data_IF_026380924750
#
_entry.id   IF_026380924750
#
_cell.length_a   1.000
_cell.length_b   1.000
_cell.length_c   1.000
_cell.angle_alpha   90.00
_cell.angle_beta   90.00
_cell.angle_gamma   90.00
#
_symmetry.space_group_name_H-M   'P 1'
#
loop_
_entity.id
_entity.type
_entity.pdbx_description
1 polymer ?
#
# COMPACT_ATOMS: atom_id res chain seq x y z
N UNK A 1 17.05 -21.98 39.87
CA UNK A 1 16.33 -20.94 39.35
C UNK A 1 17.51 -20.16 38.13
N UNK A 2 19.08 -19.85 38.38
CA UNK A 2 19.25 -19.22 37.43
C UNK A 2 20.18 -20.74 36.56
N UNK A 3 20.86 -21.94 37.78
CA UNK A 3 21.21 -23.38 37.21
C UNK A 3 20.13 -23.58 36.30
N UNK A 4 18.73 -23.50 36.71
CA UNK A 4 17.72 -24.63 35.93
C UNK A 4 17.75 -23.66 34.45
N UNK A 5 17.34 -22.16 34.31
CA UNK A 5 17.59 -21.36 33.28
C UNK A 5 18.75 -21.61 32.13
N UNK A 6 20.25 -21.09 32.71
CA UNK A 6 21.35 -21.93 32.03
C UNK A 6 20.79 -23.10 31.72
N UNK A 7 21.19 -24.13 32.00
CA UNK A 7 20.38 -25.71 31.41
C UNK A 7 19.36 -25.65 30.79
N UNK A 8 18.29 -24.59 31.03
CA UNK A 8 17.08 -24.49 29.60
C UNK A 8 17.68 -24.20 28.04
N UNK A 9 18.71 -22.77 28.44
CA UNK A 9 19.08 -22.35 27.43
C UNK A 9 20.21 -23.17 26.03
N UNK A 10 21.28 -23.48 27.32
CA UNK A 10 22.01 -24.40 26.31
C UNK A 10 21.49 -25.17 25.09
N UNK A 11 20.72 -26.02 24.78
CA UNK A 11 20.31 -26.82 24.46
C UNK A 11 20.12 -26.09 23.42
N UNK A 12 19.31 -24.84 23.64
CA UNK A 12 18.70 -23.58 22.38
C UNK A 12 20.17 -23.30 21.81
N UNK A 13 20.73 -22.56 22.36
CA UNK A 13 22.21 -22.39 22.52
C UNK A 13 22.69 -22.62 20.94
N UNK A 14 23.03 -24.18 21.49
CA UNK A 14 23.69 -24.96 20.42
C UNK A 14 23.14 -25.42 18.87
N UNK A 15 21.89 -25.29 19.36
CA UNK A 15 20.82 -25.67 18.38
C UNK A 15 21.04 -24.53 17.33
N UNK A 16 20.68 -22.79 17.78
CA UNK A 16 20.80 -21.86 16.91
C UNK A 16 22.23 -21.63 16.22
N UNK A 17 23.25 -22.01 17.34
CA UNK A 17 24.60 -21.82 16.51
C UNK A 17 24.86 -22.87 15.28
N UNK A 18 24.49 -24.20 15.64
CA UNK A 18 24.12 -25.32 14.51
C UNK A 18 23.42 -24.93 13.33
N UNK A 19 22.50 -24.50 13.36
CA UNK A 19 21.38 -23.85 12.54
C UNK A 19 21.83 -22.50 11.72
N UNK A 20 22.50 -21.83 12.16
CA UNK A 20 23.63 -20.57 12.17
C UNK A 20 24.54 -21.03 11.02
N UNK A 21 25.37 -21.98 11.10
CA UNK A 21 26.26 -22.62 10.53
C UNK A 21 25.58 -23.56 9.24
N UNK A 22 24.61 -24.62 9.86
CA UNK A 22 23.61 -24.88 8.58
C UNK A 22 23.35 -23.85 7.20
N UNK A 23 22.92 -22.70 7.77
CA UNK A 23 22.79 -21.79 6.56
C UNK A 23 23.86 -20.78 5.82
N UNK A 24 25.31 -20.67 6.91
CA UNK A 24 26.45 -20.07 6.30
C UNK A 24 26.89 -20.90 5.42
N UNK A 25 26.41 -22.66 5.16
CA UNK A 25 26.68 -23.28 4.06
C UNK A 25 25.90 -23.29 3.23
N UNK A 26 24.97 -22.51 3.32
CA UNK A 26 23.80 -22.66 1.64
C UNK A 26 24.42 -21.87 0.70
N UNK A 27 24.46 -22.68 -0.17
CA UNK A 27 24.94 -22.37 -2.06
C UNK A 27 23.47 -21.03 -2.06
N UNK A 28 23.66 -20.31 -1.55
CA UNK A 28 22.67 -19.02 -1.66
C UNK A 28 23.01 -17.92 -3.02
N UNK A 29 24.20 -18.31 -3.90
CA UNK A 29 24.74 -17.63 -4.90
C UNK A 29 23.79 -17.48 -5.97
N UNK A 30 23.54 -15.96 -7.02
CA UNK A 30 22.56 -16.41 -8.15
C UNK A 30 23.26 -17.58 -9.23
N UNK A 31 21.79 -18.36 -9.60
CA UNK A 31 22.02 -19.34 -10.49
C UNK A 31 22.21 -19.20 -11.89
N UNK A 32 23.26 -18.96 -12.16
CA UNK A 32 23.63 -18.60 -13.97
C UNK A 32 23.84 -19.46 -14.77
N UNK A 33 23.21 -20.92 -14.34
CA UNK A 33 23.52 -22.04 -15.02
C UNK A 33 22.55 -21.77 -16.05
N UNK A 34 22.71 -22.37 -17.38
CA UNK A 34 21.84 -23.02 -18.37
C UNK A 34 21.04 -23.96 -18.42
N UNK A 35 19.46 -23.27 -17.53
CA UNK A 35 18.78 -24.55 -17.43
C UNK A 35 17.97 -24.51 -18.01
N UNK A 36 16.95 -25.12 -18.37
CA UNK A 36 15.77 -25.16 -18.81
C UNK A 36 14.59 -24.40 -18.14
N UNK A 37 13.63 -23.44 -18.73
CA UNK A 37 12.65 -22.72 -17.95
C UNK A 37 12.12 -23.18 -16.59
N UNK A 38 11.47 -24.50 -16.61
CA UNK A 38 11.11 -25.47 -15.94
C UNK A 38 12.22 -26.19 -15.13
N UNK A 39 13.33 -26.55 -14.95
CA UNK A 39 14.62 -26.76 -13.95
C UNK A 39 15.08 -25.11 -13.17
N UNK A 40 15.01 -24.26 -14.04
CA UNK A 40 14.76 -22.88 -13.08
C UNK A 40 13.52 -22.46 -12.30
N UNK A 41 12.70 -22.87 -12.96
CA UNK A 41 11.45 -23.13 -11.87
C UNK A 41 11.56 -23.41 -10.71
N UNK A 42 11.87 -25.06 -10.63
CA UNK A 42 12.06 -26.09 -9.49
C UNK A 42 13.13 -25.90 -9.04
N UNK A 43 14.15 -25.11 -9.47
CA UNK A 43 15.31 -24.90 -8.58
C UNK A 43 14.73 -23.46 -7.25
N UNK A 44 13.73 -22.53 -7.63
CA UNK A 44 13.77 -21.44 -7.35
C UNK A 44 12.69 -21.70 -5.86
N UNK A 45 11.88 -22.72 -6.61
CA UNK A 45 10.76 -23.39 -6.15
C UNK A 45 11.36 -24.26 -4.37
N UNK A 46 12.05 -25.19 -4.83
CA UNK A 46 13.20 -25.69 -4.34
C UNK A 46 14.05 -24.82 -3.23
N UNK A 47 14.62 -23.86 -3.36
CA UNK A 47 15.34 -23.13 -2.80
C UNK A 47 14.59 -21.74 -1.99
N UNK A 48 12.89 -21.94 -2.23
CA UNK A 48 12.12 -20.92 -1.46
C UNK A 48 12.03 -21.98 -0.15
N UNK A 49 11.58 -23.20 -0.49
CA UNK A 49 11.20 -24.22 0.88
C UNK A 49 12.11 -24.51 1.79
N UNK A 50 13.51 -24.44 1.21
CA UNK A 50 14.89 -24.20 2.09
C UNK A 50 14.62 -23.24 2.58
N UNK A 51 14.92 -22.06 2.41
CA UNK A 51 14.43 -21.00 3.23
C UNK A 51 13.80 -20.89 3.90
N UNK A 52 12.42 -20.87 3.57
CA UNK A 52 11.29 -20.88 4.72
C UNK A 52 11.53 -21.77 5.78
N UNK A 53 11.29 -22.94 5.79
CA UNK A 53 12.06 -23.99 6.89
C UNK A 53 13.54 -23.21 7.79
N UNK A 54 14.34 -22.88 6.90
CA UNK A 54 15.33 -22.32 7.96
C UNK A 54 14.82 -21.50 8.88
N UNK A 55 14.49 -20.23 7.95
CA UNK A 55 13.42 -19.07 8.62
C UNK A 55 12.40 -19.33 9.92
N UNK A 56 11.90 -20.41 9.82
CA UNK A 56 11.02 -21.13 10.68
C UNK A 56 11.80 -21.41 11.80
N UNK A 57 12.79 -22.65 11.42
CA UNK A 57 13.53 -22.98 12.65
C UNK A 57 14.12 -21.56 13.48
N UNK A 58 15.05 -20.85 12.68
CA UNK A 58 15.49 -20.06 13.25
C UNK A 58 14.87 -19.34 14.39
N UNK A 59 13.25 -18.41 13.85
CA UNK A 59 12.47 -17.76 14.46
C UNK A 59 11.79 -18.32 16.03
N UNK A 60 12.25 -20.00 15.77
CA UNK A 60 11.62 -20.66 17.18
C UNK A 60 12.79 -20.17 17.85
N UNK A 61 14.01 -21.05 17.37
CA UNK A 61 15.30 -20.84 19.09
C UNK A 61 15.10 -19.49 19.14
N UNK A 62 15.02 -18.38 18.42
CA UNK A 62 15.29 -16.66 18.93
C UNK A 62 14.16 -16.70 19.71
N UNK A 63 12.82 -17.25 19.56
CA UNK A 63 12.10 -17.05 20.43
C UNK A 63 11.93 -17.18 21.74
N UNK A 64 12.57 -18.58 21.71
CA UNK A 64 12.69 -19.49 22.77
C UNK A 64 13.68 -18.65 23.80
N UNK A 65 14.86 -18.56 23.10
CA UNK A 65 15.55 -18.00 23.89
C UNK A 65 16.16 -16.16 24.17
N UNK A 66 14.68 -15.33 23.88
CA UNK A 66 13.96 -14.05 23.97
C UNK A 66 13.76 -14.74 25.20
N UNK A 67 12.40 -15.39 25.38
CA UNK A 67 11.41 -16.05 26.85
C UNK A 67 12.57 -16.06 27.72
N UNK A 68 13.62 -16.88 27.41
CA UNK A 68 14.72 -17.40 28.46
C UNK A 68 15.69 -16.35 29.22
N UNK A 69 15.72 -15.69 28.08
CA UNK A 69 16.31 -14.12 28.75
C UNK A 69 15.74 -13.01 29.44
N UNK A 70 14.27 -12.69 28.80
CA UNK A 70 13.13 -12.03 29.68
C UNK A 70 13.01 -12.82 31.18
N UNK A 71 12.80 -13.90 30.73
CA UNK A 71 12.27 -14.96 32.33
C UNK A 71 13.39 -14.88 33.44
N UNK A 72 14.74 -15.26 32.94
CA UNK A 72 16.11 -14.44 33.25
C UNK A 72 16.04 -12.75 34.60
N UNK A 73 15.71 -11.93 33.69
CA UNK A 73 16.18 -10.15 34.07
C UNK A 73 14.74 -10.54 35.21
N UNK A 74 13.52 -10.65 34.93
CA UNK A 74 12.76 -11.26 35.96
C UNK A 74 13.46 -11.39 37.14
N UNK A 75 13.61 -13.38 37.14
CA UNK A 75 14.19 -13.85 38.12
C UNK A 75 15.09 -12.72 39.22
N UNK A 76 15.88 -12.26 38.20
CA UNK A 76 16.88 -11.12 39.16
C UNK A 76 16.61 -9.84 39.89
N UNK A 77 15.78 -9.11 39.35
CA UNK A 77 14.74 -8.35 39.65
C UNK A 77 13.94 -8.75 41.15
N UNK A 78 13.29 -10.13 41.34
CA UNK A 78 12.32 -10.48 42.26
C UNK A 78 13.69 -11.33 43.76
N UNK A 79 14.82 -11.58 43.25
CA UNK A 79 16.16 -11.90 44.21
C UNK A 79 16.32 -10.69 45.57
N UNK A 80 16.41 -11.28 46.54
CA UNK A 80 16.72 -10.09 47.75
C UNK A 80 17.90 -9.29 47.39
N UNK A 81 18.15 -8.49 47.77
CA UNK A 81 19.44 -7.38 47.70
C UNK A 81 20.89 -7.88 47.77
N UNK A 82 20.67 -8.72 48.98
CA UNK A 82 21.97 -9.66 49.34
C UNK A 82 22.34 -10.56 48.46
N UNK A 83 21.26 -10.98 47.04
CA UNK A 83 21.84 -12.34 46.46
C UNK A 83 21.88 -11.56 44.93
N UNK A 84 21.12 -10.23 44.84
CA UNK A 84 21.09 -10.01 43.33
C UNK A 84 22.39 -9.84 42.79
N UNK A 85 23.53 -9.30 43.22
CA UNK A 85 24.44 -9.14 42.49
C UNK A 85 25.40 -10.64 42.16
N UNK A 86 25.45 -11.46 42.81
CA UNK A 86 25.52 -12.77 42.51
C UNK A 86 24.85 -12.89 41.50
N UNK A 87 23.42 -13.38 40.73
CA UNK A 87 22.92 -13.11 39.81
C UNK A 87 23.15 -12.41 38.51
N UNK A 88 23.47 -11.26 39.28
CA UNK A 88 23.55 -10.45 37.71
C UNK A 88 25.33 -10.54 37.12
N UNK A 89 25.99 -11.31 38.16
CA UNK A 89 27.69 -11.51 37.72
C UNK A 89 26.96 -13.07 37.01
N UNK A 90 26.38 -14.03 37.05
CA UNK A 90 25.88 -15.30 35.86
C UNK A 90 25.14 -14.94 35.13
N UNK A 91 24.73 -13.61 34.90
CA UNK A 91 23.65 -12.62 33.84
C UNK A 91 24.98 -12.49 32.71
N UNK A 92 25.71 -11.88 33.23
CA UNK A 92 26.78 -11.06 32.07
C UNK A 92 27.90 -12.04 31.83
N UNK A 93 28.53 -13.00 32.31
CA UNK A 93 28.89 -14.20 32.22
C UNK A 93 28.09 -15.22 30.79
N UNK A 94 26.88 -15.10 30.82
CA UNK A 94 26.15 -15.48 29.44
C UNK A 94 25.92 -14.12 28.56
N UNK A 95 26.03 -13.26 28.58
CA UNK A 95 25.99 -12.51 27.67
C UNK A 95 27.07 -11.47 26.76
N UNK A 96 27.91 -11.49 27.56
CA UNK A 96 29.42 -10.86 27.53
C UNK A 96 30.26 -12.13 26.74
N UNK A 97 29.97 -13.63 26.34
CA UNK A 97 30.54 -14.40 25.44
C UNK A 97 30.45 -13.94 24.12
N UNK A 98 31.19 -14.22 23.22
CA UNK A 98 30.86 -13.79 22.08
C UNK A 98 29.78 -14.17 21.30
N UNK A 99 29.39 -15.35 21.97
CA UNK A 99 28.35 -16.49 21.41
C UNK A 99 27.62 -16.51 22.71
N UNK A 100 27.39 -15.61 23.21
CA UNK A 100 26.10 -14.86 24.20
C UNK A 100 24.77 -14.99 23.93
N UNK A 101 23.83 -15.22 24.76
CA UNK A 101 22.71 -15.32 24.42
C UNK A 101 22.14 -14.09 23.71
N UNK A 102 22.16 -12.88 23.73
CA UNK A 102 22.05 -11.58 22.83
C UNK A 102 22.60 -11.26 21.89
N UNK A 103 24.41 -12.25 21.49
CA UNK A 103 24.67 -11.72 20.34
C UNK A 103 24.37 -12.75 19.61
N UNK A 104 23.88 -14.02 19.84
CA UNK A 104 23.48 -15.22 18.93
C UNK A 104 21.45 -14.68 18.46
N UNK A 105 20.77 -14.02 19.61
CA UNK A 105 19.86 -14.17 18.91
C UNK A 105 19.67 -12.49 18.10
N UNK A 106 21.05 -11.72 18.29
CA UNK A 106 21.02 -10.77 16.90
C UNK A 106 21.42 -11.37 15.60
N UNK A 107 22.93 -12.16 15.83
CA UNK A 107 23.42 -13.13 14.34
C UNK A 107 21.77 -13.69 13.98
N UNK A 108 20.95 -14.43 14.39
CA UNK A 108 19.81 -15.01 13.80
C UNK A 108 18.83 -14.42 13.54
N UNK A 109 18.86 -12.91 13.61
CA UNK A 109 17.90 -11.93 13.40
C UNK A 109 18.51 -11.19 11.81
N UNK A 110 19.66 -11.30 11.27
CA UNK A 110 20.42 -10.56 10.62
C UNK A 110 20.25 -11.96 9.31
N UNK A 111 20.59 -13.36 10.07
CA UNK A 111 20.58 -14.38 8.73
C UNK A 111 19.08 -14.48 8.47
N UNK A 112 17.96 -14.37 9.44
CA UNK A 112 16.54 -14.03 8.25
C UNK A 112 15.94 -12.60 7.74
N UNK A 113 16.76 -11.77 8.06
CA UNK A 113 17.12 -10.49 7.59
C UNK A 113 17.14 -11.69 5.79
N UNK A 114 18.37 -11.50 5.59
CA UNK A 114 19.23 -12.24 4.30
C UNK A 114 18.44 -13.07 3.96
N UNK A 115 18.27 -14.56 4.97
CA UNK A 115 17.39 -15.45 4.18
C UNK A 115 15.71 -15.08 3.40
N UNK A 116 15.24 -13.60 4.10
CA UNK A 116 14.26 -13.21 3.09
C UNK A 116 14.34 -12.59 2.22
N UNK A 117 15.29 -11.73 1.88
CA UNK A 117 15.79 -11.18 0.60
C UNK A 117 16.06 -12.07 -0.62
N UNK A 118 16.89 -13.42 -0.07
CA UNK A 118 16.97 -14.44 -1.29
C UNK A 118 15.67 -15.55 -1.46
N UNK A 119 14.30 -15.02 -0.40
CA UNK A 119 13.35 -15.10 -0.46
C UNK A 119 12.61 -14.56 -1.59
N UNK A 120 12.38 -13.23 -1.27
CA UNK A 120 12.06 -12.21 -2.62
C UNK A 120 12.71 -12.91 -3.76
N UNK A 121 13.76 -12.92 -4.13
CA UNK A 121 14.32 -12.76 -5.33
C UNK A 121 13.72 -14.10 -6.05
N UNK A 122 13.72 -15.07 -5.10
CA UNK A 122 13.64 -16.57 -5.79
C UNK A 122 11.94 -16.56 -6.13
N UNK A 123 10.88 -15.48 -5.47
CA UNK A 123 9.65 -15.64 -5.15
C UNK A 123 9.20 -14.61 -6.82
N UNK A 124 9.95 -13.57 -7.01
CA UNK A 124 10.39 -12.72 -8.39
C UNK A 124 10.84 -13.03 -9.67
N UNK A 125 11.56 -14.00 -9.39
CA UNK A 125 11.51 -15.32 -10.88
C UNK A 125 10.47 -15.99 -11.06
N UNK A 126 10.61 -16.60 -9.93
CA UNK A 126 8.99 -17.53 -9.77
C UNK A 126 7.86 -16.91 -10.81
N UNK A 127 7.42 -15.82 -10.30
CA UNK A 127 6.45 -14.96 -10.72
C UNK A 127 6.86 -14.34 -12.51
N UNK A 128 7.79 -13.82 -12.84
CA UNK A 128 8.10 -14.08 -14.22
C UNK A 128 8.21 -15.07 -15.12
N UNK A 129 8.81 -16.16 -14.78
CA UNK A 129 8.61 -17.35 -15.16
C UNK A 129 6.63 -18.08 -15.47
N UNK A 130 6.15 -17.64 -14.70
CA UNK A 130 4.48 -18.14 -14.98
C UNK A 130 4.24 -16.88 -15.84
N UNK A 131 4.49 -15.47 -15.62
CA UNK A 131 4.21 -14.33 -16.67
C UNK A 131 3.81 -14.55 -17.91
N UNK A 132 5.61 -15.30 -18.41
CA UNK A 132 5.78 -15.33 -19.71
C UNK A 132 4.94 -17.63 -20.38
N UNK A 133 4.68 -17.87 -19.35
CA UNK A 133 4.06 -19.23 -19.88
C UNK A 133 2.75 -18.85 -20.96
N UNK A 134 1.82 -17.69 -20.56
CA UNK A 134 1.30 -16.94 -20.66
C UNK A 134 0.41 -16.21 -22.34
N UNK A 135 2.21 -16.45 -23.10
CA UNK A 135 2.35 -15.81 -24.08
C UNK A 135 2.95 -17.21 -25.65
N UNK A 136 3.28 -18.40 -25.01
CA UNK A 136 3.64 -19.29 -25.95
C UNK A 136 2.16 -19.54 -26.99
N UNK A 137 1.07 -19.15 -26.69
CA UNK A 137 -0.03 -19.64 -27.55
C UNK A 137 -0.14 -18.81 -28.73
N UNK A 138 -0.39 -19.08 -29.79
CA UNK A 138 0.19 -18.16 -31.19
C UNK A 138 -1.25 -17.24 -31.39
N UNK A 139 -0.94 -15.65 -30.61
CA UNK A 139 -2.38 -15.29 -30.51
C UNK A 139 -2.59 -13.47 -31.55
N UNK A 140 -3.24 -13.09 -31.74
CA UNK A 140 -2.93 -12.09 -32.63
C UNK A 140 -2.54 -10.70 -32.03
N UNK A 141 -1.38 -9.67 -32.68
CA UNK A 141 -1.20 -8.96 -32.12
C UNK A 141 -2.56 -7.79 -31.64
N UNK A 142 -2.78 -7.46 -30.55
CA UNK A 142 -4.03 -7.00 -30.10
C UNK A 142 -3.02 -5.97 -28.82
N UNK A 143 -3.26 -4.16 -29.74
CA UNK A 143 -3.06 -3.35 -29.24
C UNK A 143 -3.47 -3.06 -27.81
N UNK A 144 -2.73 -3.20 -26.47
CA UNK A 144 -2.97 -2.88 -25.06
C UNK A 144 -3.34 -1.32 -25.00
N UNK A 145 -4.29 -0.76 -25.20
CA UNK A 145 -4.17 1.13 -24.74
C UNK A 145 -3.48 0.85 -23.31
N UNK A 146 -2.98 2.55 -22.61
CA UNK A 146 -1.87 2.15 -21.91
C UNK A 146 -2.98 2.96 -20.76
N UNK A 147 -2.99 1.77 -19.61
CA UNK A 147 -4.01 1.36 -18.69
C UNK A 147 -3.51 2.59 -17.20
N UNK A 148 -4.45 3.95 -17.50
CA UNK A 148 -4.04 5.30 -16.55
C UNK A 148 -4.62 4.14 -15.20
N UNK A 149 -3.57 4.07 -14.24
CA UNK A 149 -4.53 3.57 -12.93
C UNK A 149 -5.15 4.61 -12.69
N UNK A 150 -6.65 4.53 -12.02
CA UNK A 150 -7.76 5.37 -11.51
C UNK A 150 -7.08 5.48 -10.34
N UNK A 151 -6.99 6.84 -10.22
CA UNK A 151 -6.26 7.44 -8.64
C UNK A 151 -7.40 7.76 -7.89
N UNK A 152 -8.16 6.54 -7.40
CA UNK A 152 -9.34 6.33 -6.15
C UNK A 152 -7.91 5.95 -4.94
N UNK A 153 -8.34 7.55 -4.01
CA UNK A 153 -8.14 7.14 -2.96
C UNK A 153 -8.53 6.07 -1.97
N UNK A 154 -7.30 5.00 -2.01
CA UNK A 154 -7.62 3.93 -1.18
C UNK A 154 -7.77 4.32 0.29
N UNK A 155 -8.27 4.02 0.73
CA UNK A 155 -8.43 4.04 2.34
C UNK A 155 -7.41 3.21 3.46
N UNK A 156 -6.68 3.88 3.52
CA UNK A 156 -5.56 3.06 4.77
C UNK A 156 -6.24 2.46 5.73
N UNK A 157 -5.98 1.07 5.74
CA UNK A 157 -6.74 0.06 6.99
C UNK A 157 -5.42 0.86 8.25
N UNK A 158 -6.73 1.49 8.98
CA UNK A 158 -6.07 1.79 10.63
C UNK A 158 -6.06 1.03 11.32
N UNK A 159 -5.98 -0.35 10.92
CA UNK A 159 -5.52 -1.73 12.33
C UNK A 159 -7.07 -1.83 12.87
N UNK A 160 -8.10 -1.72 12.55
CA UNK A 160 -9.42 -1.87 13.30
C UNK A 160 -10.17 -3.11 12.84
N UNK A 161 -9.71 -4.21 13.70
CA UNK A 161 -10.55 -5.65 12.49
C UNK A 161 -11.75 -5.62 12.46
N UNK A 162 -12.83 -4.45 13.16
CA UNK A 162 -14.37 -4.38 12.39
C UNK A 162 -14.32 -3.89 11.15
N UNK A 163 -13.42 -3.32 10.88
CA UNK A 163 -13.51 -2.42 9.61
C UNK A 163 -13.15 -3.77 8.31
N UNK A 164 -12.42 -4.52 8.93
CA UNK A 164 -11.50 -5.41 8.03
C UNK A 164 -12.18 -6.01 6.63
N UNK A 165 -13.81 -6.28 6.88
CA UNK A 165 -14.14 -6.96 5.72
C UNK A 165 -14.39 -5.79 4.79
N UNK A 166 -14.76 -4.37 5.46
CA UNK A 166 -14.96 -3.44 4.10
C UNK A 166 -13.95 -2.99 3.85
N UNK A 167 -12.48 -2.72 4.23
CA UNK A 167 -11.63 -2.36 3.65
C UNK A 167 -10.86 -3.99 2.65
N UNK A 168 -11.26 -4.95 3.16
CA UNK A 168 -10.86 -5.90 2.17
C UNK A 168 -11.28 -6.56 0.87
N UNK A 169 -12.69 -6.18 0.75
CA UNK A 169 -13.71 -5.92 -0.22
C UNK A 169 -13.36 -4.56 -0.50
N UNK A 170 -12.98 -3.51 -0.20
CA UNK A 170 -12.68 -2.24 -1.07
C UNK A 170 -11.18 -2.74 -2.09
N UNK A 171 -9.75 -3.05 -1.45
CA UNK A 171 -8.74 -3.17 -1.77
C UNK A 171 -8.96 -4.37 -2.63
N UNK A 172 -9.83 -5.55 -2.58
CA UNK A 172 -10.08 -6.46 -3.66
C UNK A 172 -10.41 -5.99 -4.98
N UNK A 173 -12.07 -4.91 -4.50
CA UNK A 173 -12.54 -4.96 -5.79
C UNK A 173 -11.31 -3.12 -6.88
N UNK A 174 -10.91 -2.13 -5.72
CA UNK A 174 -9.67 -1.88 -6.74
C UNK A 174 -8.35 -1.69 -7.05
N UNK A 175 -7.63 -2.76 -6.33
CA UNK A 175 -6.24 -3.17 -6.47
C UNK A 175 -6.09 -4.70 -7.12
N UNK A 176 -7.11 -5.93 -6.00
CA UNK A 176 -7.07 -7.59 -6.75
C UNK A 176 -7.28 -7.88 -7.86
N UNK A 177 -8.79 -7.56 -8.06
CA UNK A 177 -9.53 -7.47 -9.63
C UNK A 177 -9.22 -6.91 -10.76
N UNK A 178 -8.28 -6.03 -10.85
CA UNK A 178 -8.16 -4.91 -11.77
C UNK A 178 -6.87 -6.07 -12.21
N UNK A 179 -7.06 -5.57 -13.75
CA UNK A 179 -6.00 -5.84 -14.67
C UNK A 179 -4.60 -5.40 -14.27
N UNK A 180 -3.91 -5.26 -12.99
CA UNK A 180 -2.82 -4.52 -12.68
C UNK A 180 -1.50 -5.94 -13.25
N UNK A 181 -0.39 -6.14 -13.36
CA UNK A 181 0.71 -7.00 -12.99
C UNK A 181 0.73 -7.10 -11.80
N UNK A 182 0.61 -8.28 -11.84
CA UNK A 182 0.98 -8.46 -9.95
C UNK A 182 2.27 -8.17 -9.60
N UNK A 183 3.61 -7.92 -9.95
CA UNK A 183 4.59 -7.00 -10.09
C UNK A 183 4.42 -5.11 -9.55
N UNK A 184 3.49 -4.87 -10.51
CA UNK A 184 2.57 -3.87 -9.82
C UNK A 184 1.79 -3.26 -8.45
N UNK A 185 1.13 -4.60 -8.49
CA UNK A 185 0.51 -4.31 -7.19
C UNK A 185 1.17 -4.70 -6.12
N UNK A 186 2.36 -5.16 -6.07
CA UNK A 186 3.33 -5.90 -4.98
C UNK A 186 3.60 -4.37 -4.58
N UNK A 187 4.74 -3.67 -5.87
CA UNK A 187 5.52 -2.35 -5.73
C UNK A 187 4.40 -1.34 -5.10
N UNK A 188 3.04 -1.34 -5.62
CA UNK A 188 2.17 -0.68 -5.14
C UNK A 188 1.61 -0.98 -3.39
N UNK A 189 1.75 -1.68 -2.93
CA UNK A 189 1.39 -1.71 -1.69
C UNK A 189 2.48 -1.83 -0.92
N UNK A 190 3.44 -2.77 -1.25
CA UNK A 190 5.16 -1.45 -0.71
C UNK A 190 5.16 -0.67 -0.17
N UNK A 191 5.12 0.29 -1.76
CA UNK A 191 5.77 1.50 -1.60
C UNK A 191 4.75 2.78 -0.78
N UNK A 192 3.57 2.44 -0.42
CA UNK A 192 3.20 3.05 0.68
C UNK A 192 3.11 3.04 1.75
N UNK A 193 3.31 1.43 2.39
CA UNK A 193 3.09 0.66 3.50
C UNK A 193 4.39 1.06 4.18
N UNK A 194 5.94 1.26 3.85
CA UNK A 194 7.01 1.74 4.33
C UNK A 194 7.16 3.11 4.81
N UNK A 195 6.64 4.30 3.83
CA UNK A 195 6.58 5.50 4.15
C UNK A 195 6.17 6.16 5.32
N UNK A 196 4.88 5.22 5.50
CA UNK A 196 4.21 5.96 6.98
C UNK A 196 4.53 4.84 7.71
N UNK A 197 5.58 3.50 7.82
CA UNK A 197 5.77 2.76 8.90
C UNK A 197 7.28 3.58 9.31
N UNK A 198 8.22 4.66 8.21
CA UNK A 198 9.22 5.16 8.28
C UNK A 198 9.04 6.14 9.35
N UNK A 199 7.90 7.01 8.61
CA UNK A 199 7.14 8.50 9.54
C UNK A 199 6.85 8.55 11.03
N UNK A 200 6.16 7.32 10.88
CA UNK A 200 5.93 6.75 12.52
C UNK A 200 6.55 6.32 13.21
N UNK A 201 7.93 5.40 12.89
CA UNK A 201 9.08 5.54 13.54
C UNK A 201 9.52 6.35 13.92
N UNK A 202 10.28 7.35 12.38
CA UNK A 202 11.12 9.29 13.07
C UNK A 202 10.02 10.00 13.97
N UNK A 203 8.94 9.65 14.00
CA UNK A 203 8.24 10.54 15.37
C UNK A 203 8.05 9.69 16.69
N UNK A 204 8.57 8.29 16.73
CA UNK A 204 9.05 8.13 18.12
C UNK A 204 10.31 7.88 18.29
N UNK A 205 10.73 8.30 17.08
CA UNK A 205 12.40 8.81 17.44
C UNK A 205 12.65 10.21 18.01
N UNK A 206 11.86 10.58 17.86
CA UNK A 206 11.69 12.13 18.17
C UNK A 206 11.50 12.36 19.30
N UNK A 207 10.38 11.39 19.75
CA UNK A 207 9.88 11.37 21.14
C UNK A 207 10.65 11.27 22.25
N UNK A 208 11.46 10.39 21.69
CA UNK A 208 12.33 9.67 22.37
C UNK A 208 13.76 10.54 22.69
N UNK A 209 14.14 11.10 21.47
CA UNK A 209 15.10 12.60 21.71
C UNK A 209 14.67 13.74 22.54
N UNK A 210 13.22 14.08 22.56
CA UNK A 210 12.48 14.76 23.33
C UNK A 210 12.58 14.72 25.06
N UNK A 211 12.59 12.92 25.17
CA UNK A 211 12.88 12.75 26.48
C UNK A 211 14.25 12.83 27.59
N UNK A 212 15.58 12.88 26.21
CA UNK A 212 16.83 12.67 26.24
C UNK A 212 17.12 11.09 26.63
N UNK A 213 16.80 10.50 25.75
CA UNK A 213 17.10 8.70 25.79
C UNK A 213 18.47 9.20 24.71
N UNK A 214 19.37 8.23 24.83
CA UNK A 214 20.16 7.60 23.59
C UNK A 214 19.66 6.42 22.36
N UNK A 215 19.45 7.10 21.73
CA UNK A 215 19.55 6.59 20.30
C UNK A 215 20.36 5.78 19.78
N UNK A 216 21.81 5.89 20.04
CA UNK A 216 22.72 5.49 19.27
C UNK A 216 22.74 4.16 19.98
N UNK A 217 21.57 3.40 20.07
CA UNK A 217 21.96 1.92 20.45
C UNK A 217 21.37 1.02 19.90
N UNK A 218 22.36 -0.35 18.94
CA UNK A 218 22.01 -1.37 17.82
C UNK A 218 20.86 -1.58 18.03
N UNK A 219 20.19 -1.81 19.02
CA UNK A 219 19.01 -2.41 19.41
C UNK A 219 18.12 -1.64 18.96
N UNK A 220 18.08 -0.39 18.44
CA UNK A 220 17.01 0.68 17.94
C UNK A 220 17.28 0.45 16.40
N UNK A 221 18.51 0.81 15.93
CA UNK A 221 18.66 -0.23 14.69
C UNK A 221 17.52 -1.21 13.99
N UNK A 222 18.14 -1.97 14.85
CA UNK A 222 17.22 -3.30 14.35
C UNK A 222 15.71 -3.12 14.74
N UNK A 223 15.56 -2.66 15.53
CA UNK A 223 14.08 -2.59 15.82
C UNK A 223 13.57 -1.59 14.50
N UNK A 224 14.22 -0.46 14.12
CA UNK A 224 13.55 0.04 12.92
C UNK A 224 14.03 -0.83 11.68
N UNK A 225 14.74 -2.10 11.12
CA UNK A 225 15.44 -2.70 10.14
C UNK A 225 14.27 -3.92 10.13
N UNK A 226 13.87 -4.25 11.23
CA UNK A 226 12.80 -5.16 11.38
C UNK A 226 11.46 -4.73 10.75
N UNK A 227 11.10 -3.47 10.58
CA UNK A 227 9.77 -2.78 10.34
C UNK A 227 9.76 -2.56 9.19
N UNK A 228 11.24 -2.63 8.31
CA UNK A 228 11.16 -2.12 6.79
C UNK A 228 11.17 -3.32 6.06
N UNK A 229 10.63 -2.94 4.37
CA UNK A 229 10.18 -4.13 3.66
C UNK A 229 12.29 -4.42 3.30
N UNK A 230 12.15 -5.82 2.56
CA UNK A 230 13.61 -6.59 2.26
C UNK A 230 13.79 -5.34 1.11
N UNK A 231 13.61 -5.18 0.21
CA UNK A 231 13.88 -3.88 -1.20
C UNK A 231 14.77 -2.62 -0.21
N UNK A 232 13.80 -1.94 1.06
CA UNK A 232 14.82 -1.45 1.28
C UNK A 232 16.05 -1.28 2.20
N UNK A 233 15.56 -2.78 2.91
CA UNK A 233 16.98 -3.13 3.81
C UNK A 233 18.05 -3.82 2.66
N UNK A 234 17.39 -3.82 1.57
CA UNK A 234 18.67 -4.36 0.56
C UNK A 234 19.58 -3.10 0.26
N UNK A 235 18.91 -2.00 0.23
CA UNK A 235 20.08 -0.72 0.18
C UNK A 235 19.84 -0.01 0.87
N UNK A 236 19.85 -0.11 2.58
CA UNK A 236 20.22 0.12 3.67
C UNK A 236 21.84 -0.88 3.62
N UNK A 237 21.83 -2.36 3.60
CA UNK A 237 23.03 -3.00 3.72
C UNK A 237 23.72 -2.57 2.35
N UNK A 238 24.02 -2.44 1.25
CA UNK A 238 24.83 -1.48 0.79
C UNK A 238 25.30 -0.28 0.66
N UNK A 239 24.31 0.27 1.61
CA UNK A 239 25.01 1.59 1.98
C UNK A 239 25.59 1.41 3.12
N UNK A 240 25.64 0.40 4.02
CA UNK A 240 26.33 -0.60 5.53
C UNK A 240 27.47 -0.69 5.08
N UNK A 241 27.53 -1.13 3.72
CA UNK A 241 28.96 -2.17 3.47
C UNK A 241 30.06 -0.69 2.60
N UNK A 242 29.32 0.49 1.99
CA UNK A 242 30.01 1.22 1.63
C UNK A 242 30.25 2.47 3.19
N UNK A 243 30.15 2.44 4.03
CA UNK A 243 30.22 3.26 5.15
C UNK A 243 30.82 2.39 6.07
N UNK A 244 32.20 2.72 6.60
CA UNK A 244 32.88 2.11 7.86
C UNK A 244 32.23 2.20 9.07
N UNK A 245 31.46 3.75 9.19
CA UNK A 245 30.72 3.61 10.56
C UNK A 245 28.92 4.21 10.27
N UNK A 246 28.57 3.31 10.69
CA UNK A 246 27.01 3.09 10.41
C UNK A 246 26.36 3.53 12.09
N UNK A 247 25.32 4.24 12.38
CA UNK A 247 24.68 4.86 13.44
C UNK A 247 22.86 5.13 13.03
N UNK A 248 22.63 5.16 14.32
CA UNK A 248 20.79 5.49 13.93
C UNK A 248 20.60 6.69 13.29
N UNK A 249 21.40 7.54 13.67
CA UNK A 249 21.37 9.13 12.95
C UNK A 249 21.51 8.98 11.31
N UNK A 250 22.39 8.13 11.48
CA UNK A 250 22.74 7.95 9.56
C UNK A 250 21.62 7.01 9.29
N UNK A 251 20.96 5.77 9.76
CA UNK A 251 19.87 5.47 9.08
C UNK A 251 18.95 5.75 9.09
N UNK A 252 18.73 6.95 9.74
CA UNK A 252 17.18 8.18 9.58
C UNK A 252 17.40 9.05 8.65
N UNK A 253 18.57 9.42 8.84
CA UNK A 253 19.37 10.24 7.21
C UNK A 253 18.72 9.51 5.46
N UNK A 254 19.18 8.47 6.26
CA UNK A 254 19.24 7.25 4.43
C UNK A 254 17.72 7.22 4.20
N UNK A 255 17.30 6.91 5.28
CA UNK A 255 15.64 6.63 4.90
C UNK A 255 15.34 8.05 4.57
N UNK A 256 15.46 9.02 5.12
CA UNK A 256 14.86 10.35 4.59
C UNK A 256 14.95 10.52 3.21
N UNK A 257 16.53 10.71 2.92
CA UNK A 257 16.76 10.63 1.82
C UNK A 257 16.21 10.27 0.55
N UNK A 258 15.81 9.01 1.24
CA UNK A 258 15.24 7.80 0.47
C UNK A 258 13.66 8.09 0.25
N UNK A 259 12.93 8.51 1.42
CA UNK A 259 11.61 9.09 1.13
C UNK A 259 11.34 10.04 -0.09
N UNK A 260 12.83 11.22 0.26
CA UNK A 260 12.79 12.42 -0.68
C UNK A 260 12.87 12.31 -2.24
N UNK A 261 13.81 11.50 -2.10
CA UNK A 261 13.91 11.00 -3.82
C UNK A 261 12.78 10.15 -3.99
N UNK A 262 11.80 8.76 -3.70
CA UNK A 262 11.18 8.83 -4.08
C UNK A 262 9.93 9.60 -4.26
N UNK A 263 9.81 10.26 -3.29
CA UNK A 263 8.56 11.29 -3.75
C UNK A 263 8.98 12.91 -4.93
N UNK A 264 10.07 12.51 -5.12
CA UNK A 264 10.96 13.74 -6.21
C UNK A 264 10.77 12.86 -7.33
N UNK A 265 11.02 11.56 -7.72
CA UNK A 265 10.43 10.82 -8.81
C UNK A 265 9.16 10.72 -9.15
N UNK A 266 8.37 10.38 -7.84
CA UNK A 266 6.45 10.15 -7.90
C UNK A 266 6.21 11.62 -8.75
N UNK A 267 6.68 12.65 -8.23
CA UNK A 267 6.75 14.14 -8.79
C UNK A 267 6.96 14.23 -10.44
N UNK A 268 8.01 13.96 -10.61
CA UNK A 268 8.45 13.87 -11.88
C UNK A 268 7.50 13.05 -13.00
N UNK A 269 7.00 11.78 -12.73
CA UNK A 269 6.79 11.11 -13.47
C UNK A 269 4.89 11.72 -13.29
N UNK A 270 4.43 12.17 -12.29
CA UNK A 270 3.47 13.20 -12.64
C UNK A 270 3.38 14.43 -13.78
N UNK A 271 4.40 14.64 -13.54
CA UNK A 271 4.62 16.05 -14.85
C UNK A 271 5.07 15.27 -15.93
N UNK A 272 5.64 14.34 -16.05
CA UNK A 272 5.76 13.90 -17.83
C UNK A 272 4.52 13.63 -18.30
N UNK A 273 3.72 12.88 -17.60
CA UNK A 273 2.23 12.07 -17.86
C UNK A 273 1.19 13.43 -18.26
N UNK A 274 1.59 14.43 -17.51
CA UNK A 274 0.56 15.64 -17.98
C UNK A 274 0.95 16.72 -19.05
N UNK A 275 1.96 16.52 -19.20
CA UNK A 275 2.88 16.77 -20.25
C UNK A 275 2.62 16.14 -21.90
N UNK A 276 3.12 14.86 -21.27
CA UNK A 276 2.62 13.95 -22.85
C UNK A 276 0.60 13.91 -23.90
N UNK A 277 0.13 14.09 -22.08
CA UNK A 277 -1.12 14.34 -22.66
C UNK A 277 -2.19 15.74 -23.11
N UNK A 278 -0.70 16.78 -23.45
CA UNK A 278 -1.02 18.15 -24.04
C UNK A 278 -0.77 18.39 -25.37
N UNK A 279 0.56 17.55 -25.53
CA UNK A 279 1.08 17.77 -26.83
C UNK A 279 0.84 16.69 -27.32
N UNK A 280 0.04 15.75 -27.05
CA UNK A 280 -0.35 14.25 -28.17
C UNK A 280 -1.74 15.16 -28.53
N UNK A 281 -2.68 15.77 -27.80
CA UNK A 281 -3.98 17.12 -28.30
C UNK A 281 -3.46 18.06 -29.77
N UNK A 282 -2.49 18.34 -29.72
CA UNK A 282 -2.28 19.34 -30.72
C UNK A 282 -1.83 18.87 -32.35
N UNK A 283 -1.51 17.93 -32.80
CA UNK A 283 -1.05 16.96 -33.90
C UNK A 283 -2.16 16.79 -34.92
N UNK A 284 -3.66 17.05 -34.56
CA UNK A 284 -4.01 16.58 -35.76
C UNK A 284 -5.35 18.04 -36.26
N UNK A 285 -4.93 17.92 -37.56
CA UNK A 285 -5.77 19.46 -38.36
C UNK A 285 -7.04 19.15 -38.80
N UNK A 286 -7.45 20.16 -38.64
CA UNK A 286 -9.13 18.88 -39.45
C UNK A 286 -8.82 19.16 -40.94
N UNK A 287 -9.26 17.80 -41.28
CA UNK A 287 -9.68 17.44 -42.46
C UNK A 287 -11.50 17.41 -42.85
N UNK A 288 -12.08 18.11 -43.59
CA UNK A 288 -12.91 18.68 -44.21
C UNK A 288 -13.81 17.25 -45.08
N UNK A 289 -14.93 16.96 -44.02
CA UNK A 289 -15.79 16.03 -45.32
C UNK A 289 -17.46 17.42 -45.84
N UNK A 290 -17.17 17.26 -46.73
CA UNK A 290 -18.82 18.23 -47.35
C UNK A 290 -19.80 17.14 -47.13
N UNK A 291 -21.08 17.14 -47.19
CA UNK A 291 -22.32 16.04 -47.15
C UNK A 291 -23.18 17.24 -47.47
N UNK A 292 -23.81 17.18 -49.34
CA UNK A 292 -24.43 17.68 -50.04
C UNK A 292 -25.97 17.37 -49.58
N UNK A 293 -26.69 18.86 -49.38
CA UNK A 293 -28.56 18.81 -49.29
C UNK A 293 -29.10 19.02 -50.87
N UNK A 294 -30.20 18.48 -50.48
CA UNK A 294 -30.84 18.77 -51.36
C UNK A 294 -32.42 18.73 -50.10
N UNK A 295 -33.25 19.64 -50.07
CA UNK A 295 -34.51 20.03 -50.69
C UNK A 295 -35.57 18.86 -50.96
N UNK A 296 -36.97 19.14 -50.32
CA UNK A 296 -37.69 20.47 -49.76
C UNK A 296 -38.16 20.90 -48.53
N UNK A 297 -38.93 21.20 -47.77
CA UNK A 297 -40.20 21.81 -48.10
C UNK A 297 -40.38 23.38 -47.02
N UNK A 298 -41.35 23.88 -47.13
CA UNK A 298 -42.01 25.72 -46.73
C UNK A 298 -42.62 24.85 -45.78
N UNK A 299 -43.18 25.51 -45.42
CA UNK A 299 -43.61 27.53 -44.65
C UNK A 299 -43.44 27.53 -43.45
N UNK A 300 -43.53 28.61 -43.13
CA UNK A 300 -44.34 29.40 -41.87
C UNK A 300 -44.58 29.59 -40.43
N UNK A 301 -44.40 29.86 -39.58
CA UNK A 301 -45.15 30.81 -39.17
C UNK A 301 -43.78 31.65 -37.49
N UNK A 302 -44.60 32.81 -37.31
CA UNK A 302 -43.46 34.24 -36.68
C UNK A 302 -44.25 34.58 -35.20
N UNK A 303 -42.85 35.14 -34.58
CA UNK A 303 -43.19 35.45 -32.89
C UNK A 303 -42.94 34.73 -31.84
N UNK A 304 -42.27 35.25 -30.66
CA UNK A 304 -41.74 36.57 -30.05
C UNK A 304 -40.39 36.46 -29.77
N UNK A 305 -39.14 37.36 -29.26
CA UNK A 305 -38.45 37.32 -28.75
C UNK A 305 -38.26 37.80 -27.48
N UNK A 306 -37.74 36.87 -26.53
CA UNK A 306 -37.20 38.27 -24.93
C UNK A 306 -35.78 37.62 -24.42
N UNK A 307 -34.95 38.04 -24.31
CA UNK A 307 -34.34 38.49 -23.30
C UNK A 307 -33.26 36.97 -22.80
N UNK A 308 -32.09 36.63 -22.62
CA UNK A 308 -31.07 37.09 -22.12
C UNK A 308 -30.03 36.90 -23.01
N UNK A 309 -29.19 37.54 -22.90
CA UNK A 309 -27.33 37.38 -22.61
C UNK A 309 -26.98 35.76 -23.20
N UNK A 310 -26.22 35.74 -24.10
CA UNK A 310 -25.04 34.85 -24.56
C UNK A 310 -24.00 35.09 -24.27
N UNK A 311 -23.31 33.75 -23.11
CA UNK A 311 -22.29 34.02 -23.23
C UNK A 311 -21.37 32.89 -23.92
N UNK A 312 -20.74 32.75 -25.03
CA UNK A 312 -20.59 32.09 -26.51
C UNK A 312 -19.40 31.06 -26.25
N UNK A 313 -20.13 29.77 -25.44
CA UNK A 313 -18.79 28.90 -25.45
C UNK A 313 -19.02 27.93 -26.13
N UNK A 314 -18.04 27.23 -26.58
CA UNK A 314 -18.15 25.82 -27.83
C UNK A 314 -18.94 24.94 -27.35
N UNK A 315 -19.77 24.75 -26.66
CA UNK A 315 -20.05 23.30 -26.32
C UNK A 315 -19.93 22.36 -27.35
N UNK A 316 -19.25 20.84 -27.08
CA UNK A 316 -18.50 20.02 -27.67
C UNK A 316 -20.27 19.26 -27.71
N UNK A 317 -20.36 18.53 -28.84
CA UNK A 317 -21.74 18.01 -29.03
C UNK A 317 -22.01 17.04 -28.53
N UNK A 318 -20.85 16.12 -27.44
CA UNK A 318 -20.86 14.51 -27.00
C UNK A 318 -20.97 14.77 -25.79
N UNK A 319 -21.09 15.89 -25.20
CA UNK A 319 -21.53 15.70 -23.32
C UNK A 319 -22.75 16.77 -23.12
N UNK A 320 -23.65 16.22 -22.36
CA UNK A 320 -24.73 16.83 -21.51
C UNK A 320 -24.00 17.81 -20.63
N UNK A 321 -24.61 19.19 -20.06
CA UNK A 321 -23.99 19.50 -19.11
C UNK A 321 -24.62 18.73 -18.11
N UNK A 322 -23.81 19.06 -16.64
CA UNK A 322 -24.01 18.88 -15.57
C UNK A 322 -25.50 19.21 -14.94
N UNK A 323 -25.95 18.03 -14.62
CA UNK A 323 -27.85 17.80 -13.92
C UNK A 323 -27.81 18.74 -12.87
N UNK A 324 -26.51 19.05 -12.36
CA UNK A 324 -26.46 19.52 -11.03
C UNK A 324 -26.79 20.81 -10.95
N UNK A 325 -25.32 21.14 -11.69
CA UNK A 325 -24.96 22.71 -11.76
C UNK A 325 -24.97 23.34 -13.26
N UNK A 326 -25.52 22.75 -14.58
CA UNK A 326 -24.96 23.20 -15.65
C UNK A 326 -24.29 23.37 -16.32
N UNK A 327 -22.97 23.17 -15.54
CA UNK A 327 -21.50 23.68 -16.11
C UNK A 327 -20.60 22.04 -16.76
N UNK A 328 -19.90 21.88 -17.53
CA UNK A 328 -19.17 20.88 -18.03
C UNK A 328 -18.32 20.02 -17.73
N UNK A 329 -18.73 19.08 -17.11
CA UNK A 329 -18.37 17.90 -16.20
C UNK A 329 -18.94 16.83 -15.71
N UNK A 330 -18.81 15.62 -15.61
CA UNK A 330 -19.43 14.48 -15.19
C UNK A 330 -20.22 14.70 -13.99
N UNK A 331 -20.94 14.45 -13.88
CA UNK A 331 -22.17 14.63 -12.46
C UNK A 331 -21.76 13.89 -11.69
N UNK A 332 -21.08 13.18 -11.41
CA UNK A 332 -20.17 12.57 -10.04
C UNK A 332 -19.06 13.51 -9.63
N UNK A 333 -18.74 14.42 -10.85
CA UNK A 333 -17.36 15.55 -10.24
C UNK A 333 -18.27 16.47 -9.82
N UNK A 334 -19.45 16.96 -9.88
CA UNK A 334 -20.05 18.13 -9.25
C UNK A 334 -19.53 18.65 -8.02
N UNK A 335 -18.21 19.13 -7.94
CA UNK A 335 -17.94 19.88 -6.94
C UNK A 335 -18.97 21.21 -6.47
N UNK A 336 -20.10 21.65 -6.97
CA UNK A 336 -21.44 22.52 -6.46
C UNK A 336 -22.27 22.15 -5.84
N UNK A 337 -22.60 20.63 -5.78
CA UNK A 337 -23.48 20.09 -5.02
C UNK A 337 -22.40 18.83 -4.45
N UNK A 338 -21.67 19.42 -3.33
CA UNK A 338 -20.52 18.00 -2.97
C UNK A 338 -21.13 16.99 -2.19
N UNK A 339 -22.01 16.95 -1.47
CA UNK A 339 -22.47 16.16 -0.63
C UNK A 339 -23.89 15.07 -1.36
N UNK A 340 -24.42 13.99 -1.06
CA UNK A 340 -25.18 12.96 -1.34
C UNK A 340 -26.67 13.66 -1.16
N UNK A 341 -26.88 14.39 -0.06
CA UNK A 341 -28.30 15.20 0.41
C UNK A 341 -28.07 16.27 -0.38
N UNK A 342 -27.76 17.84 -0.70
CA UNK A 342 -27.69 18.41 -1.97
C UNK A 342 -28.00 17.78 -3.31
N UNK A 343 -27.04 16.86 -3.19
CA UNK A 343 -27.60 16.11 -5.03
C UNK A 343 -29.16 15.73 -4.81
N UNK A 344 -29.43 14.73 -4.10
CA UNK A 344 -30.62 14.17 -3.67
C UNK A 344 -31.78 15.25 -4.03
N UNK A 345 -31.59 16.59 -3.21
CA UNK A 345 -32.26 17.56 -2.76
C UNK A 345 -32.64 18.11 -4.47
N UNK A 346 -31.44 18.28 -4.99
CA UNK A 346 -31.31 18.81 -6.60
C UNK A 346 -31.90 18.30 -7.48
N UNK A 347 -32.20 16.95 -7.09
CA UNK A 347 -32.59 15.98 -8.50
C UNK A 347 -34.12 15.77 -8.27
N UNK A 348 -34.38 16.24 -6.87
CA UNK A 348 -36.02 16.42 -6.41
C UNK A 348 -36.67 17.85 -6.83
N UNK A 349 -35.92 18.99 -6.91
CA UNK A 349 -36.00 19.49 -7.53
C UNK A 349 -36.37 19.84 -9.15
N UNK A 350 -35.66 19.49 -9.84
CA UNK A 350 -34.85 18.97 -10.81
C UNK A 350 -36.13 18.00 -11.80
N UNK A 351 -36.93 17.37 -11.15
CA UNK A 351 -37.35 16.41 -11.33
C UNK A 351 -37.17 15.21 -12.18
N UNK A 352 -35.86 14.86 -12.06
CA UNK A 352 -34.75 14.13 -12.42
C UNK A 352 -34.99 12.63 -12.39
N UNK A 353 -34.76 11.84 -12.94
CA UNK A 353 -34.76 10.25 -12.99
C UNK A 353 -33.40 9.78 -12.56
N UNK A 354 -33.86 8.96 -10.80
CA UNK A 354 -32.68 8.60 -10.13
C UNK A 354 -31.74 7.29 -10.68
N UNK A 355 -31.85 7.20 -11.77
CA UNK A 355 -31.21 6.25 -12.34
C UNK A 355 -30.47 6.92 -13.76
N UNK A 356 -30.78 7.76 -14.41
CA UNK A 356 -30.30 8.38 -15.92
C UNK A 356 -29.67 9.69 -15.75
N UNK A 357 -30.41 10.55 -14.50
CA UNK A 357 -30.10 11.85 -13.75
C UNK A 357 -30.94 13.04 -15.50
N UNK A 358 -31.78 12.41 -15.90
CA UNK A 358 -32.09 12.95 -16.55
C UNK A 358 -34.09 13.67 -16.10
N UNK A 359 -34.07 14.90 -16.42
CA UNK A 359 -35.60 15.54 -15.81
C UNK A 359 -36.57 14.84 -16.81
N UNK A 360 -38.18 15.09 -16.53
CA UNK A 360 -39.28 14.21 -17.42
C UNK A 360 -39.58 13.16 -16.96
N UNK A 361 -39.43 12.14 -16.67
CA UNK A 361 -39.36 11.08 -16.56
C UNK A 361 -39.03 10.36 -14.81
N UNK A 362 -39.98 9.66 -13.63
CA UNK A 362 -39.54 8.41 -12.46
C UNK A 362 -38.53 8.00 -13.10
N UNK A 363 -37.79 7.52 -11.73
CA UNK A 363 -37.17 6.04 -11.67
C UNK A 363 -37.50 5.01 -12.25
N UNK A 364 -39.24 4.79 -12.01
CA UNK A 364 -39.46 3.63 -12.09
C UNK A 364 -40.58 3.51 -13.43
N UNK A 365 -40.43 5.16 -14.39
CA UNK A 365 -40.47 4.72 -15.97
C UNK A 365 -39.19 4.89 -17.11
N UNK A 366 -37.85 4.49 -16.46
CA UNK A 366 -36.93 4.89 -16.77
C UNK A 366 -36.21 3.37 -17.58
N UNK A 367 -36.78 4.01 -19.20
CA UNK A 367 -36.34 3.31 -20.09
C UNK A 367 -34.68 3.09 -20.43
N UNK A 368 -33.74 3.95 -19.79
CA UNK A 368 -32.27 3.43 -19.48
C UNK A 368 -32.15 2.39 -18.80
N UNK A 369 -31.15 0.86 -19.42
CA UNK A 369 -30.91 0.24 -18.69
C UNK A 369 -29.71 0.98 -17.25
N UNK A 370 -30.62 0.09 -16.35
CA UNK A 370 -30.09 0.32 -14.47
C UNK A 370 -28.84 0.30 -14.45
N UNK A 371 -28.24 1.78 -14.05
CA UNK A 371 -27.14 1.83 -13.77
C UNK A 371 -26.48 1.04 -12.86
N UNK A 372 -25.31 0.28 -12.96
CA UNK A 372 -23.91 0.26 -11.67
C UNK A 372 -23.27 1.11 -11.68
N UNK A 373 -22.89 1.31 -9.71
CA UNK A 373 -22.78 2.53 -9.56
C UNK A 373 -21.08 1.40 -9.61
N UNK A 374 -20.07 2.64 -10.03
CA UNK A 374 -19.01 2.57 -9.65
C UNK A 374 -17.70 1.81 -8.28
N UNK A 375 -18.11 2.53 -7.46
CA UNK A 375 -18.14 2.50 -5.87
C UNK A 375 -18.63 0.90 -5.55
N UNK A 376 -19.42 1.31 -5.23
CA UNK A 376 -20.46 -0.29 -4.85
C UNK A 376 -20.83 -1.48 -5.25
N UNK A 377 -20.91 -0.76 -6.09
CA UNK A 377 -21.69 -1.81 -7.65
C UNK A 377 -23.25 -2.19 -7.45
N UNK A 378 -23.45 -1.39 -6.42
CA UNK A 378 -25.44 -1.31 -6.33
C UNK A 378 -25.85 -1.14 -7.31
N UNK A 379 -26.85 -1.12 -7.57
CA UNK A 379 -28.14 -0.18 -8.94
C UNK A 379 -28.59 0.83 -8.41
N UNK A 380 -27.66 1.72 -8.92
CA UNK A 380 -27.99 3.53 -8.40
C UNK A 380 -26.96 3.92 -9.73
N UNK A 381 -27.30 5.58 -9.88
CA UNK A 381 -25.83 6.26 -10.32
C UNK A 381 -25.44 6.89 -9.54
N UNK A 382 -23.71 6.22 -9.96
CA UNK A 382 -21.87 7.05 -9.41
C UNK A 382 -22.73 8.18 -8.87
N UNK A 383 -23.01 8.72 -9.59
CA UNK A 383 -23.43 10.30 -9.05
C UNK A 383 -23.76 10.45 -7.26
N UNK A 384 -24.58 9.35 -6.88
CA UNK A 384 -25.47 9.48 -5.78
C UNK A 384 -25.03 8.07 -4.98
N UNK A 385 -24.43 8.19 -4.88
CA UNK A 385 -23.36 6.81 -4.24
C UNK A 385 -22.81 6.88 -2.32
N UNK A 386 -23.97 6.80 -1.83
CA UNK A 386 -24.20 6.75 -0.47
C UNK A 386 -22.48 6.53 -0.12
N UNK A 387 -21.84 5.21 -0.27
CA UNK A 387 -20.34 4.76 -0.11
C UNK A 387 -19.28 5.80 -0.12
N UNK A 388 -20.00 6.89 -1.62
CA UNK A 388 -18.65 8.02 -2.00
C UNK A 388 -18.40 8.98 -0.68
N UNK A 389 -19.95 9.52 -0.33
CA UNK A 389 -20.08 10.77 0.45
C UNK A 389 -19.96 10.19 1.64
N UNK A 390 -20.44 9.31 2.43
CA UNK A 390 -20.52 9.05 3.77
C UNK A 390 -19.33 8.88 4.27
N UNK A 391 -17.88 9.29 4.19
CA UNK A 391 -17.14 9.38 5.16
C UNK A 391 -17.07 8.84 6.19
N UNK A 392 -16.90 7.85 6.85
CA UNK A 392 -16.98 7.60 8.34
C UNK A 392 -16.22 8.25 9.30
N UNK A 393 -14.96 8.96 8.65
CA UNK A 393 -14.27 10.05 9.68
C UNK A 393 -15.39 11.88 9.83
N UNK A 394 -16.88 11.58 9.23
CA UNK A 394 -17.57 12.45 9.29
C UNK A 394 -18.61 12.34 10.12
N UNK A 395 -19.49 11.22 10.20
CA UNK A 395 -20.06 10.61 11.25
C UNK A 395 -19.81 10.25 12.55
N UNK A 396 -18.40 9.96 13.10
CA UNK A 396 -18.16 9.64 14.44
C UNK A 396 -18.18 11.16 15.00
N UNK A 397 -17.58 12.59 14.20
CA UNK A 397 -17.55 13.53 15.39
C UNK A 397 -18.86 13.59 15.33
N UNK A 398 -20.02 13.67 14.73
CA UNK A 398 -21.41 14.28 15.17
C UNK A 398 -22.04 13.14 15.98
N UNK A 399 -21.44 11.82 16.30
CA UNK A 399 -22.30 11.28 17.44
C UNK A 399 -21.52 11.18 18.44
N UNK A 400 -20.16 11.67 18.32
CA UNK A 400 -19.00 11.85 19.55
C UNK A 400 -19.83 13.41 20.07
N UNK A 401 -20.63 14.23 19.52
CA UNK A 401 -20.66 15.89 20.26
C UNK A 401 -22.07 15.30 20.42
N UNK A 402 -23.43 14.61 19.87
CA UNK A 402 -24.56 14.11 19.96
C UNK A 402 -24.24 13.35 21.66
N UNK A 403 -23.50 12.55 21.92
CA UNK A 403 -23.22 11.66 23.49
C UNK A 403 -22.46 12.79 24.05
N UNK A 404 -21.80 13.25 23.62
CA UNK A 404 -21.36 15.07 24.92
C UNK A 404 -22.50 15.40 25.29
N UNK A 405 -23.17 15.98 24.12
CA UNK A 405 -24.39 16.65 24.68
C UNK A 405 -26.23 15.87 25.34
N UNK A 406 -25.74 14.67 25.24
CA UNK A 406 -26.58 14.11 26.23
C UNK A 406 -25.64 13.33 27.37
N UNK A 407 -24.87 13.66 27.76
CA UNK A 407 -23.88 13.76 28.92
C UNK A 407 -23.99 14.79 29.88
N UNK A 408 -24.65 16.01 29.35
CA UNK A 408 -24.24 17.76 29.85
C UNK A 408 -26.20 17.72 30.08
N UNK A 409 -26.72 17.01 29.99
CA UNK A 409 -28.07 17.30 30.32
C UNK A 409 -28.59 15.74 31.55
#
# INVERSE_FOLDING_TARGET
MSATIILSARPTKEKLEALLKEVQEMDLTPLEQMLTREETRQQHEARKRIIEERTMRLKLHISTLETINTNWIQYIQQVPATKRKQEEDKYAQMVEDKRGILNLISEGKEVIITLSMYMNDSELVIQRLKEGEIKEQPTQITYYPTVNLPQLPLATFGGNPKLWREFSSRFEVAVHLQKIPDIQKLTWKNDREWKVTVEATERILRQLEAMGENLEQSSIEIIIENKLPAWILDRVYQQKEEQKIWSVAKLRQFLAKLIQRNEEVTRSQFFDIMKEQKESKSKIGPRTNQRYFTEETSALTVTTPQTNRKANMKISKTQRPCVFCNKNHWDNECQTYPSLETRMQRLKENNACLNCLQPGHTTINCKTRKRVCFYCKGHHNTALCYTKYNNPAQSVGLIEEEKIQRRQR
#
